data_IF_491296050572
#
_entry.id   IF_491296050572
#
_cell.length_a   1.000
_cell.length_b   1.000
_cell.length_c   1.000
_cell.angle_alpha   90.00
_cell.angle_beta   90.00
_cell.angle_gamma   90.00
#
_symmetry.space_group_name_H-M   'P 1'
#
loop_
_entity.id
_entity.type
_entity.pdbx_description
1 polymer ?
#
# COMPACT_ATOMS: atom_id res chain seq x y z
N UNK A 1 -15.07 18.69 -4.11
CA UNK A 1 -15.68 17.73 -4.57
C UNK A 1 -15.49 16.83 -4.67
N UNK A 2 -16.85 15.64 -4.23
CA UNK A 2 -16.51 14.50 -3.97
C UNK A 2 -16.04 13.65 -4.82
N UNK A 3 -14.58 13.12 -4.59
CA UNK A 3 -14.13 12.67 -5.95
C UNK A 3 -14.90 11.01 -5.58
N UNK A 4 -14.91 10.55 -6.98
CA UNK A 4 -15.36 9.18 -7.30
C UNK A 4 -14.49 8.17 -7.82
N UNK A 5 -14.06 7.45 -7.13
CA UNK A 5 -12.94 6.10 -7.75
C UNK A 5 -13.48 5.30 -8.42
N UNK A 6 -12.93 4.63 -8.84
CA UNK A 6 -13.17 3.44 -9.72
C UNK A 6 -11.56 2.32 -9.51
N UNK A 7 -11.71 1.45 -8.93
CA UNK A 7 -10.88 0.52 -8.31
C UNK A 7 -11.08 -0.91 -9.09
N UNK A 8 -10.29 -0.69 -9.90
CA UNK A 8 -9.90 -2.50 -11.36
C UNK A 8 -8.79 -3.21 -10.54
N UNK A 9 -9.97 -4.27 -9.59
CA UNK A 9 -9.09 -5.19 -8.80
C UNK A 9 -9.44 -5.96 -8.18
N UNK A 10 -9.32 -6.78 -7.11
CA UNK A 10 -9.92 -7.95 -6.66
C UNK A 10 -11.66 -7.72 -5.91
N UNK A 11 -12.15 -6.47 -5.69
CA UNK A 11 -13.08 -6.30 -5.69
C UNK A 11 -12.81 -5.45 -3.99
N UNK A 12 -13.99 -4.70 -3.59
CA UNK A 12 -13.89 -4.08 -2.15
C UNK A 12 -14.81 -4.82 -1.09
N UNK A 13 -14.92 -4.87 -0.26
CA UNK A 13 -15.81 -5.74 1.33
C UNK A 13 -16.08 -4.71 1.24
N UNK A 14 -17.56 -4.18 1.47
CA UNK A 14 -18.13 -3.15 1.97
C UNK A 14 -18.59 -3.07 3.31
N UNK A 15 -18.34 -4.01 4.13
CA UNK A 15 -18.05 -4.44 5.30
C UNK A 15 -17.26 -3.46 5.68
N UNK A 16 -16.18 -3.92 5.65
CA UNK A 16 -14.81 -3.27 6.21
C UNK A 16 -15.29 -1.65 5.76
N UNK A 17 -15.35 -1.47 4.67
CA UNK A 17 -15.00 -0.13 4.13
C UNK A 17 -16.31 0.41 4.30
N UNK A 18 -17.40 0.40 4.97
CA UNK A 18 -19.26 0.97 4.87
C UNK A 18 -19.06 1.41 3.68
N UNK A 19 -20.58 1.76 3.82
CA UNK A 19 -21.56 2.41 2.84
C UNK A 19 -21.06 3.22 1.77
N UNK A 20 -20.07 3.49 1.33
CA UNK A 20 -19.26 4.67 0.52
C UNK A 20 -18.97 4.03 -0.77
N UNK A 21 -19.02 2.56 -1.29
CA UNK A 21 -19.07 1.80 -2.03
C UNK A 21 -20.05 1.23 -2.90
N UNK A 22 -19.95 1.50 -4.08
CA UNK A 22 -20.76 1.23 -5.34
C UNK A 22 -19.98 -0.32 -6.17
N UNK A 23 -20.31 -1.44 -6.34
CA UNK A 23 -20.05 -2.40 -6.95
C UNK A 23 -20.49 -2.68 -8.47
N UNK A 24 -19.68 -2.90 -9.29
CA UNK A 24 -20.17 -2.86 -10.77
C UNK A 24 -20.87 -4.16 -10.70
N UNK A 25 -22.33 -4.25 -11.61
CA UNK A 25 -23.19 -5.37 -11.38
C UNK A 25 -24.02 -5.43 -10.28
N UNK A 26 -24.04 -4.75 -9.21
CA UNK A 26 -24.62 -4.94 -7.61
C UNK A 26 -24.53 -6.33 -7.03
N UNK A 27 -23.33 -7.00 -7.49
CA UNK A 27 -23.23 -8.41 -6.80
C UNK A 27 -22.25 -8.00 -5.67
N UNK A 28 -23.01 -8.48 -4.62
CA UNK A 28 -21.92 -8.09 -3.54
C UNK A 28 -20.73 -9.02 -3.15
N UNK A 29 -19.92 -9.02 -4.35
CA UNK A 29 -18.46 -9.30 -4.35
C UNK A 29 -17.43 -8.95 -2.66
N UNK A 30 -18.13 -10.13 -2.14
CA UNK A 30 -16.65 -10.20 -1.17
C UNK A 30 -15.55 -10.29 -1.90
N UNK A 31 -14.91 -9.28 -1.42
CA UNK A 31 -13.11 -9.22 -1.79
C UNK A 31 -12.66 -10.48 -0.79
N UNK A 32 -12.14 -11.71 -1.70
CA UNK A 32 -11.83 -12.80 -1.00
C UNK A 32 -10.53 -13.02 -0.95
N UNK A 33 -9.73 -12.15 -1.66
CA UNK A 33 -8.32 -12.03 -2.09
C UNK A 33 -7.73 -11.03 -0.99
N UNK A 34 -8.67 -9.54 -0.92
CA UNK A 34 -8.40 -8.59 -0.24
C UNK A 34 -7.75 -7.66 -0.65
N UNK A 35 -7.08 -7.45 -1.61
CA UNK A 35 -6.22 -6.58 -2.16
C UNK A 35 -6.98 -5.32 -2.80
N UNK A 36 -7.84 -5.19 -3.49
CA UNK A 36 -8.89 -4.36 -3.93
C UNK A 36 -9.27 -3.46 -2.10
N UNK A 37 -9.61 -3.98 -1.51
CA UNK A 37 -9.97 -3.72 -0.18
C UNK A 37 -8.93 -3.04 0.63
N UNK A 38 -7.52 -3.57 0.60
CA UNK A 38 -6.79 -2.71 1.33
C UNK A 38 -6.21 -1.19 0.30
N UNK A 39 -6.23 -1.43 -0.59
CA UNK A 39 -5.87 -0.32 -1.40
C UNK A 39 -6.96 0.66 -1.31
N UNK A 40 -8.49 0.47 -1.22
CA UNK A 40 -9.45 1.15 -0.83
C UNK A 40 -9.28 1.63 0.75
N UNK A 41 -8.81 0.86 1.64
CA UNK A 41 -8.47 1.36 2.92
C UNK A 41 -7.44 2.40 2.84
N UNK A 42 -6.89 2.10 1.96
CA UNK A 42 -5.45 3.20 2.11
C UNK A 42 -5.69 4.76 1.32
N UNK A 43 -6.77 4.50 0.34
CA UNK A 43 -7.16 5.63 -0.11
C UNK A 43 -8.20 6.31 0.62
N UNK A 44 -8.63 6.09 1.68
CA UNK A 44 -9.83 6.49 2.45
C UNK A 44 -8.77 7.00 3.52
N UNK A 45 -8.12 6.14 4.12
CA UNK A 45 -7.18 6.97 5.02
C UNK A 45 -6.10 8.41 4.67
N UNK A 46 -6.39 8.51 3.48
CA UNK A 46 -5.77 9.93 2.90
C UNK A 46 -6.84 11.00 2.57
N UNK A 47 -7.73 10.44 2.09
CA UNK A 47 -9.08 11.23 1.83
C UNK A 47 -10.22 10.41 2.17
N UNK A 48 -10.69 10.53 3.23
CA UNK A 48 -12.12 10.08 3.68
C UNK A 48 -13.22 10.38 3.31
N UNK A 49 -13.71 11.84 2.51
CA UNK A 49 -14.76 11.97 1.71
C UNK A 49 -14.62 11.89 -0.04
N UNK A 50 -14.72 9.92 -0.30
CA UNK A 50 -14.33 9.59 -1.68
C UNK A 50 -16.08 8.67 -1.81
N UNK A 51 -16.22 8.61 -3.21
CA UNK A 51 -17.46 7.35 -3.38
C UNK A 51 -16.26 6.45 -4.34
N UNK A 52 -16.22 5.23 -3.81
CA UNK A 52 -15.83 3.87 -4.70
C UNK A 52 -16.58 3.15 -5.67
N UNK A 53 -15.84 3.44 -6.70
CA UNK A 53 -16.44 1.93 -7.75
C UNK A 53 -16.01 0.61 -7.81
N UNK A 54 -16.32 -0.38 -7.70
CA UNK A 54 -15.32 -1.84 -7.41
C UNK A 54 -15.83 -1.85 -8.95
N UNK A 55 -15.13 -2.37 -9.72
CA UNK A 55 -14.74 -3.39 -10.48
C UNK A 55 -13.87 -4.73 -10.53
N UNK A 56 -14.30 -5.60 -10.04
CA UNK A 56 -13.41 -6.51 -9.78
C UNK A 56 -13.04 -7.61 -11.21
N UNK A 57 -12.11 -7.58 -11.37
CA UNK A 57 -11.32 -8.59 -12.26
C UNK A 57 -10.23 -9.49 -11.88
N UNK A 58 -9.67 -9.38 -10.69
CA UNK A 58 -9.03 -10.27 -10.44
C UNK A 58 -9.43 -11.66 -9.69
N UNK A 59 -8.98 -12.88 -9.67
CA UNK A 59 -9.53 -14.25 -8.83
C UNK A 59 -8.90 -14.06 -8.06
N UNK A 60 -8.80 -15.44 -7.38
CA UNK A 60 -8.46 -15.58 -6.37
C UNK A 60 -6.99 -15.51 -5.55
N UNK A 61 -6.51 -15.81 -6.96
CA UNK A 61 -4.81 -15.63 -6.41
C UNK A 61 -4.58 -14.32 -7.19
N UNK A 62 -5.25 -13.33 -7.63
CA UNK A 62 -4.66 -12.04 -7.97
C UNK A 62 -4.69 -12.29 -9.56
N UNK A 63 -4.58 -12.68 -9.88
CA UNK A 63 -4.66 -12.83 -11.49
C UNK A 63 -5.18 -12.37 -12.54
N UNK A 64 -5.72 -11.89 -13.60
CA UNK A 64 -6.40 -11.75 -14.40
C UNK A 64 -6.12 -12.23 -16.15
N UNK A 65 -6.75 -11.86 -17.38
CA UNK A 65 -6.46 -11.67 -18.74
C UNK A 65 -6.69 -10.12 -18.77
N UNK A 66 -6.34 -10.28 -19.85
CA UNK A 66 -5.92 -8.51 -20.72
C UNK A 66 -7.46 -8.62 -21.17
N UNK A 67 -8.61 -9.27 -21.84
CA UNK A 67 -9.70 -8.98 -22.11
C UNK A 67 -10.66 -8.66 -21.00
N UNK A 68 -10.59 -8.69 -19.96
CA UNK A 68 -11.10 -8.55 -18.88
C UNK A 68 -10.44 -6.67 -18.06
N UNK A 69 -9.47 -6.52 -18.61
CA UNK A 69 -9.25 -5.08 -18.22
C UNK A 69 -9.65 -4.48 -19.19
N UNK A 70 -9.67 -4.50 -20.87
CA UNK A 70 -10.18 -3.90 -21.93
C UNK A 70 -11.62 -3.81 -21.64
N UNK A 71 -12.29 -4.97 -20.92
CA UNK A 71 -14.25 -4.86 -20.69
C UNK A 71 -14.25 -3.81 -19.59
N UNK A 72 -12.92 -3.70 -18.58
CA UNK A 72 -13.43 -2.95 -17.26
C UNK A 72 -12.86 -1.59 -18.09
N UNK A 73 -12.12 -1.22 -18.47
CA UNK A 73 -11.64 0.11 -18.97
C UNK A 73 -12.99 0.51 -19.80
N UNK A 74 -12.92 -0.30 -20.90
CA UNK A 74 -14.01 -0.34 -22.15
C UNK A 74 -15.44 0.60 -21.02
N UNK A 75 -16.15 -0.36 -20.00
CA UNK A 75 -16.84 0.53 -19.38
C UNK A 75 -16.61 1.52 -18.13
N UNK A 76 -15.38 2.07 -18.05
CA UNK A 76 -15.33 3.17 -17.40
C UNK A 76 -15.09 4.33 -18.81
N UNK A 77 -15.40 4.19 -20.05
CA UNK A 77 -15.49 5.32 -20.80
C UNK A 77 -16.64 5.65 -20.76
N UNK A 78 -18.03 4.94 -20.00
CA UNK A 78 -19.52 5.27 -19.68
C UNK A 78 -19.77 6.32 -18.80
N UNK A 79 -19.23 5.52 -17.75
CA UNK A 79 -19.48 6.31 -16.07
C UNK A 79 -18.65 7.68 -15.53
N UNK A 80 -19.35 8.05 -15.12
CA UNK A 80 -19.07 9.32 -14.51
C UNK A 80 -17.57 8.71 -13.46
N UNK A 81 -16.57 8.91 -13.60
CA UNK A 81 -15.34 8.96 -12.68
C UNK A 81 -14.53 10.01 -12.52
N UNK A 82 -13.71 10.43 -11.28
CA UNK A 82 -12.57 10.92 -11.61
C UNK A 82 -11.32 10.42 -11.27
N UNK A 83 -11.16 9.43 -10.90
CA UNK A 83 -9.99 8.30 -10.87
C UNK A 83 -10.51 7.28 -11.00
N UNK A 84 -8.86 6.33 -11.76
CA UNK A 84 -9.22 4.94 -12.11
C UNK A 84 -7.81 4.53 -11.62
N UNK A 85 -8.19 3.85 -10.30
CA UNK A 85 -6.76 2.86 -9.70
C UNK A 85 -6.87 1.79 -10.49
N UNK A 86 -5.45 1.49 -10.76
CA UNK A 86 -4.78 0.07 -11.33
C UNK A 86 -3.48 -0.64 -10.68
N UNK A 87 -4.05 -0.64 -9.40
CA UNK A 87 -2.64 -1.55 -8.66
C UNK A 87 -2.15 -3.06 -8.85
N UNK A 88 -2.09 -2.81 -10.40
CA UNK A 88 -2.01 -4.36 -11.03
C UNK A 88 -0.89 -3.54 -12.37
N UNK A 89 -0.65 -5.00 -13.15
CA UNK A 89 0.84 -4.73 -14.09
C UNK A 89 0.09 -5.61 -15.14
N UNK A 90 0.37 -5.30 -16.44
CA UNK A 90 0.12 -6.49 -17.58
C UNK A 90 1.31 -7.08 -17.94
N UNK A 91 1.09 -8.45 -18.02
CA UNK A 91 2.60 -9.29 -18.60
C UNK A 91 2.90 -9.72 -19.90
N UNK A 92 1.53 -9.46 -20.52
CA UNK A 92 0.83 -9.40 -22.30
C UNK A 92 1.80 -8.19 -22.64
N UNK A 93 2.75 -8.61 -24.24
CA UNK A 93 2.79 -7.81 -25.18
C UNK A 93 2.23 -6.94 -25.93
N UNK A 94 0.86 -7.82 -26.41
CA UNK A 94 -0.12 -7.22 -26.91
C UNK A 94 -1.08 -6.41 -26.35
N UNK A 95 -1.18 -4.95 -25.66
CA UNK A 95 -1.10 -3.95 -24.82
C UNK A 95 -1.93 -2.63 -25.63
N UNK A 96 -1.94 -2.86 -27.00
CA UNK A 96 -2.25 -1.58 -27.79
C UNK A 96 -3.52 -1.15 -27.36
N UNK A 97 -4.69 -2.04 -27.35
CA UNK A 97 -5.90 -1.70 -27.31
C UNK A 97 -6.02 -0.85 -25.93
N UNK A 98 -5.24 -1.78 -24.95
CA UNK A 98 -5.52 -1.09 -23.49
C UNK A 98 -4.96 0.35 -23.14
N UNK A 99 -3.65 0.50 -24.19
CA UNK A 99 -3.22 1.75 -24.45
C UNK A 99 -4.16 2.88 -24.75
N UNK A 100 -4.81 2.39 -25.97
CA UNK A 100 -5.99 3.48 -26.77
C UNK A 100 -6.75 3.71 -25.63
N UNK A 101 -7.57 2.67 -24.85
CA UNK A 101 -8.32 2.92 -23.82
C UNK A 101 -8.45 4.11 -22.98
N UNK A 102 -6.87 3.72 -22.43
CA UNK A 102 -6.17 4.41 -21.46
C UNK A 102 -6.23 5.73 -21.74
N UNK A 103 -6.17 6.08 -23.13
CA UNK A 103 -5.24 7.31 -23.87
C UNK A 103 -6.95 8.40 -24.03
N UNK A 104 -8.03 7.32 -24.52
CA UNK A 104 -9.78 7.92 -24.75
C UNK A 104 -10.22 8.41 -22.96
N UNK A 105 -9.80 7.48 -21.95
CA UNK A 105 -10.55 7.86 -21.18
C UNK A 105 -9.42 9.26 -20.04
N UNK A 106 -8.24 9.34 -20.67
CA UNK A 106 -7.46 10.37 -20.40
C UNK A 106 -7.74 12.04 -21.05
N UNK A 107 -8.15 11.73 -22.33
CA UNK A 107 -8.83 12.64 -23.59
C UNK A 107 -10.66 13.24 -22.27
N UNK A 108 -11.17 12.18 -21.71
CA UNK A 108 -12.28 12.59 -21.10
C UNK A 108 -12.24 13.42 -19.45
N UNK A 109 -11.09 13.46 -19.41
CA UNK A 109 -10.53 14.57 -18.09
C UNK A 109 -10.58 13.14 -16.70
N UNK A 110 -10.40 11.84 -16.98
CA UNK A 110 -10.40 10.87 -16.25
C UNK A 110 -8.89 10.42 -15.84
N UNK A 111 -8.72 10.41 -14.79
CA UNK A 111 -7.32 10.42 -13.86
C UNK A 111 -7.04 8.81 -13.87
N UNK A 112 -5.74 8.46 -14.72
CA UNK A 112 -5.49 6.80 -14.58
C UNK A 112 -4.09 6.75 -13.79
N UNK A 113 -4.18 6.05 -12.80
CA UNK A 113 -2.94 5.54 -11.87
C UNK A 113 -2.78 4.61 -11.75
N UNK A 114 -1.41 4.08 -12.16
CA UNK A 114 -0.91 2.92 -11.95
C UNK A 114 0.13 2.50 -11.36
N UNK A 115 -0.09 1.00 -10.81
CA UNK A 115 1.48 0.38 -10.29
C UNK A 115 2.58 0.12 -11.38
N UNK A 116 3.68 0.76 -11.03
CA UNK A 116 5.21 -0.39 -11.51
C UNK A 116 4.97 -1.65 -10.87
N UNK A 117 5.05 -2.85 -11.52
CA UNK A 117 5.42 -4.14 -11.26
C UNK A 117 6.42 -4.11 -10.34
N UNK A 118 6.46 -4.65 -9.06
CA UNK A 118 7.02 -5.19 -7.84
C UNK A 118 8.26 -5.54 -8.82
N UNK A 119 9.68 -5.41 -7.93
CA UNK A 119 10.90 -5.37 -8.62
C UNK A 119 11.35 -4.82 -10.40
N UNK A 120 10.41 -4.19 -10.70
CA UNK A 120 10.76 -3.65 -11.93
C UNK A 120 11.04 -1.79 -11.84
N UNK A 121 11.86 -1.84 -12.91
CA UNK A 121 12.21 0.07 -12.86
C UNK A 121 11.16 0.69 -13.81
N UNK A 122 10.15 -0.07 -14.63
CA UNK A 122 8.76 0.11 -15.48
C UNK A 122 7.91 -1.19 -15.52
N UNK A 123 6.80 -0.83 -16.03
CA UNK A 123 5.87 -2.06 -16.67
C UNK A 123 4.53 -0.87 -17.15
N UNK A 124 3.69 -1.63 -18.01
CA UNK A 124 2.78 -1.79 -18.35
C UNK A 124 1.32 -1.67 -17.17
N UNK A 125 0.32 -0.93 -16.92
CA UNK A 125 0.12 0.35 -17.71
C UNK A 125 0.95 1.61 -17.81
N UNK A 126 1.53 1.14 -16.28
CA UNK A 126 1.88 2.80 -15.85
C UNK A 126 3.18 3.52 -16.51
N UNK A 127 3.62 2.51 -17.70
CA UNK A 127 4.86 3.50 -18.24
C UNK A 127 3.92 4.52 -19.61
N UNK A 128 2.73 4.11 -19.89
CA UNK A 128 1.77 4.80 -20.97
C UNK A 128 1.98 6.48 -20.84
N UNK A 129 2.03 7.14 -21.45
CA UNK A 129 2.31 8.57 -21.43
C UNK A 129 0.64 8.91 -20.71
N UNK A 130 -0.62 8.74 -21.18
CA UNK A 130 -1.54 8.78 -20.53
C UNK A 130 -2.11 9.12 -19.57
N UNK A 131 -1.25 7.68 -18.52
CA UNK A 131 -1.27 7.14 -16.98
C UNK A 131 -0.52 7.84 -16.39
N UNK A 132 -0.76 7.70 -15.35
CA UNK A 132 0.11 8.48 -13.91
C UNK A 132 0.90 7.32 -13.51
N UNK A 133 2.09 6.76 -14.11
CA UNK A 133 2.63 5.86 -13.57
C UNK A 133 3.58 6.05 -11.83
N UNK A 134 3.16 5.48 -10.58
CA UNK A 134 3.66 4.97 -9.61
C UNK A 134 4.53 3.75 -9.34
N UNK A 135 5.55 4.84 -8.78
CA UNK A 135 6.61 3.66 -8.08
C UNK A 135 6.34 3.58 -6.83
N UNK A 136 7.09 2.97 -5.97
CA UNK A 136 7.50 2.86 -3.93
C UNK A 136 8.33 3.93 -3.74
N UNK A 137 8.47 4.18 -2.66
CA UNK A 137 9.47 4.87 -2.13
C UNK A 137 9.42 4.43 -0.53
N UNK A 138 10.57 5.01 0.23
CA UNK A 138 9.77 4.92 1.86
C UNK A 138 10.36 6.42 2.40
N UNK A 139 9.00 6.94 2.95
CA UNK A 139 8.61 8.07 3.28
C UNK A 139 8.35 7.72 4.78
N UNK A 140 8.73 9.33 5.62
CA UNK A 140 8.10 8.98 7.27
C UNK A 140 6.87 9.73 7.28
N UNK A 141 6.06 10.56 6.24
CA UNK A 141 4.77 10.67 6.27
C UNK A 141 4.15 10.62 4.78
N UNK A 142 2.78 10.02 4.69
CA UNK A 142 1.62 9.85 3.66
C UNK A 142 1.85 10.82 2.41
N UNK A 143 1.92 11.87 2.98
CA UNK A 143 2.11 13.36 2.01
C UNK A 143 2.73 13.87 1.53
N UNK A 144 4.14 12.70 2.13
CA UNK A 144 5.47 13.89 0.90
C UNK A 144 5.38 12.18 0.00
N UNK A 145 5.93 13.04 -1.41
CA UNK A 145 6.28 11.96 -2.47
C UNK A 145 7.30 12.76 -3.49
N UNK A 146 7.71 12.09 -4.25
CA UNK A 146 8.26 12.39 -5.60
C UNK A 146 7.90 12.57 -6.63
N UNK A 147 7.67 14.00 -7.77
CA UNK A 147 7.16 13.75 -8.85
C UNK A 147 8.12 14.71 -9.81
N UNK A 148 7.80 14.02 -11.50
CA UNK A 148 7.96 15.00 -12.48
C UNK A 148 7.76 13.73 -13.57
N UNK A 149 6.63 15.80 -14.03
CA UNK A 149 5.80 14.89 -15.15
C UNK A 149 6.80 14.82 -16.21
N UNK A 150 8.05 15.02 -16.80
CA UNK A 150 8.77 14.28 -17.49
C UNK A 150 9.68 12.76 -17.45
N UNK A 151 9.08 12.13 -16.23
CA UNK A 151 10.03 11.18 -16.33
C UNK A 151 8.40 10.30 -17.28
N UNK A 152 8.82 9.17 -17.63
CA UNK A 152 8.17 7.96 -17.84
C UNK A 152 7.11 7.44 -16.25
N UNK A 153 7.56 7.25 -15.68
CA UNK A 153 7.11 7.18 -14.15
C UNK A 153 6.89 7.95 -13.03
N UNK A 154 6.27 8.93 -13.31
CA UNK A 154 5.73 10.42 -12.50
C UNK A 154 5.80 11.06 -11.28
N UNK A 155 5.41 9.72 -10.53
CA UNK A 155 5.05 9.73 -9.38
C UNK A 155 5.34 8.76 -8.27
N UNK A 156 6.79 8.92 -7.29
CA UNK A 156 7.23 8.04 -6.16
C UNK A 156 6.40 8.39 -4.73
N UNK A 157 5.48 7.50 -4.05
CA UNK A 157 4.79 7.44 -3.22
C UNK A 157 5.34 6.45 -2.11
N UNK A 158 4.42 6.51 -0.94
CA UNK A 158 5.15 5.62 0.04
C UNK A 158 4.17 4.33 -0.06
N UNK A 159 5.83 3.02 0.00
CA UNK A 159 5.07 1.67 -0.61
C UNK A 159 5.24 0.89 1.17
N UNK A 160 5.77 1.78 2.01
CA UNK A 160 6.35 0.82 3.39
C UNK A 160 4.74 0.38 3.79
N UNK A 161 5.63 -0.76 4.61
CA UNK A 161 4.05 -1.71 5.23
C UNK A 161 3.64 -0.85 5.79
N UNK A 162 1.85 -1.26 5.97
CA UNK A 162 0.96 -0.61 6.91
C UNK A 162 0.29 -2.00 7.32
N UNK A 163 -0.79 -1.73 8.50
CA UNK A 163 -1.52 -2.43 8.62
C UNK A 163 -2.56 -2.23 8.02
N UNK A 164 -4.00 -3.28 8.41
CA UNK A 164 -5.26 -3.02 7.34
C UNK A 164 -6.07 -3.80 8.12
N UNK A 165 -7.29 -4.15 7.75
CA UNK A 165 -8.13 -4.99 8.47
C UNK A 165 -7.48 -6.63 8.75
N UNK A 166 -7.90 -7.25 9.84
CA UNK A 166 -7.43 -8.75 9.93
C UNK A 166 -8.01 -9.57 9.22
N UNK A 167 -8.99 -9.05 8.69
CA UNK A 167 -9.89 -10.25 8.17
C UNK A 167 -9.35 -10.07 6.66
N UNK A 168 -8.25 -9.40 5.82
CA UNK A 168 -7.97 -9.68 4.62
C UNK A 168 -6.60 -10.32 4.67
N UNK A 169 -6.21 -11.17 5.60
CA UNK A 169 -5.17 -12.50 5.56
C UNK A 169 -4.03 -11.38 5.26
N UNK A 170 -3.40 -12.24 3.87
CA UNK A 170 -2.19 -11.73 3.61
C UNK A 170 -2.29 -10.18 3.33
N UNK A 171 -2.78 -9.42 3.43
CA UNK A 171 -2.72 -8.20 2.77
C UNK A 171 -3.46 -7.47 4.41
N UNK A 172 -3.70 -7.99 5.38
CA UNK A 172 -3.33 -7.41 6.74
C UNK A 172 -2.06 -6.52 6.84
N UNK A 173 -1.26 -7.05 6.14
CA UNK A 173 0.09 -6.02 5.94
C UNK A 173 0.18 -5.94 4.66
N UNK A 174 -0.54 -4.86 4.22
CA UNK A 174 -0.29 -4.06 3.28
C UNK A 174 1.19 -3.06 2.68
N UNK A 175 1.42 -3.69 1.34
CA UNK A 175 2.85 -3.04 1.26
C UNK A 175 3.01 -3.02 -0.56
N UNK A 176 4.24 -2.33 -0.84
CA UNK A 176 4.28 -2.65 -2.76
C UNK A 176 3.68 -1.65 -3.00
N UNK A 177 4.43 -1.69 -4.65
CA UNK A 177 3.40 -0.73 -5.39
C UNK A 177 2.32 -0.35 -5.86
N UNK A 178 1.51 -1.59 -5.37
CA UNK A 178 0.11 -1.44 -5.08
C UNK A 178 -0.26 -0.93 -3.82
N UNK A 179 0.26 -0.34 -2.73
CA UNK A 179 0.17 0.83 -1.73
C UNK A 179 0.64 1.89 -2.20
N UNK A 180 1.51 2.05 -2.75
CA UNK A 180 1.87 3.37 -3.38
C UNK A 180 0.96 4.09 -4.15
N UNK A 181 0.38 3.21 -5.37
CA UNK A 181 -0.61 3.47 -6.17
C UNK A 181 -1.95 4.10 -5.20
N UNK A 182 -2.43 3.08 -4.39
CA UNK A 182 -3.34 3.86 -3.39
C UNK A 182 -2.98 4.91 -2.94
N UNK A 183 -1.97 5.26 -2.46
CA UNK A 183 -1.26 6.50 -1.66
C UNK A 183 -1.44 7.63 -2.78
N UNK A 184 -0.69 7.45 -3.79
CA UNK A 184 -0.96 8.24 -5.03
C UNK A 184 -2.80 8.52 -5.35
N UNK A 185 -3.22 7.71 -5.34
CA UNK A 185 -4.93 7.72 -5.36
C UNK A 185 -5.51 8.59 -4.62
N UNK A 186 -5.27 8.24 -3.29
CA UNK A 186 -5.57 9.46 -2.06
C UNK A 186 -5.46 10.76 -2.52
N UNK A 187 -3.85 10.84 -2.24
CA UNK A 187 -3.32 12.06 -2.54
C UNK A 187 -3.69 13.34 -3.98
N UNK A 188 -4.27 12.59 -4.98
CA UNK A 188 -4.30 13.17 -6.16
C UNK A 188 -6.04 13.15 -5.86
N UNK A 189 -7.06 12.12 -5.01
CA UNK A 189 -8.41 12.56 -4.84
C UNK A 189 -8.23 13.44 -3.54
N UNK A 190 -7.67 14.10 -2.61
CA UNK A 190 -7.34 15.12 -2.21
C UNK A 190 -7.54 16.44 -2.62
N UNK A 191 -6.33 16.09 -3.83
CA UNK A 191 -6.43 17.51 -4.15
C UNK A 191 -7.81 17.78 -5.44
N UNK A 192 -8.35 16.65 -5.96
CA UNK A 192 -10.08 17.12 -6.38
C UNK A 192 -10.86 17.40 -5.27
N UNK A 193 -10.97 16.85 -3.90
CA UNK A 193 -11.91 17.12 -3.04
C UNK A 193 -11.61 19.00 -2.63
N UNK A 194 -10.65 19.42 -2.82
CA UNK A 194 -10.36 20.50 -2.11
C UNK A 194 -10.50 21.53 -3.53
N UNK A 195 -10.98 21.13 -4.81
CA UNK A 195 -11.16 22.34 -6.35
C UNK A 195 -12.48 22.07 -6.00
N UNK A 196 -13.25 23.21 -7.22
CA UNK A 196 -14.84 22.89 -7.66
C UNK A 196 -14.46 22.40 -8.66
N UNK A 197 -13.56 22.50 -9.98
CA UNK A 197 -13.20 22.10 -11.24
C UNK A 197 -12.17 21.62 -10.90
N UNK A 198 -11.15 20.50 -11.55
CA UNK A 198 -9.98 19.97 -11.52
C UNK A 198 -9.81 19.36 -13.21
N UNK A 199 -9.09 19.92 -13.82
CA UNK A 199 -8.21 18.95 -15.09
C UNK A 199 -7.05 18.32 -14.75
N UNK A 200 -6.29 17.13 -15.92
CA UNK A 200 -5.11 16.24 -15.00
C UNK A 200 -3.63 17.45 -14.75
N UNK A 201 -4.17 18.84 -16.47
CA UNK A 201 -2.80 19.77 -15.77
C UNK A 201 -3.17 20.44 -14.63
N UNK A 202 -3.74 20.73 -13.88
CA UNK A 202 -4.04 21.41 -12.49
C UNK A 202 -3.61 20.17 -11.44
N UNK A 203 -3.78 19.27 -11.45
CA UNK A 203 -3.65 18.00 -10.62
C UNK A 203 -1.80 18.00 -10.88
N UNK A 204 -1.13 18.14 -12.25
CA UNK A 204 -0.11 17.71 -12.48
C UNK A 204 0.75 19.17 -12.18
N UNK A 205 0.42 19.71 -11.68
CA UNK A 205 0.38 21.36 -11.28
C UNK A 205 1.14 21.40 -10.28
N UNK A 206 -0.48 20.73 -9.74
CA UNK A 206 -0.54 21.13 -8.06
C UNK A 206 0.57 19.50 -7.26
N UNK A 207 0.72 18.19 -8.09
CA UNK A 207 1.71 17.64 -7.33
C UNK A 207 2.98 18.42 -7.69
N UNK A 208 3.20 18.74 -8.65
CA UNK A 208 4.66 19.62 -9.70
C UNK A 208 5.22 20.67 -8.28
N UNK A 209 4.19 21.18 -7.62
CA UNK A 209 4.34 22.44 -6.76
C UNK A 209 4.57 22.09 -5.20
N UNK A 210 3.93 21.02 -4.55
CA UNK A 210 4.11 20.18 -3.15
C UNK A 210 5.08 19.27 -3.22
N UNK A 211 5.51 18.71 -4.32
CA UNK A 211 6.58 17.57 -4.36
C UNK A 211 8.20 18.17 -3.52
N UNK A 212 8.74 16.76 -2.98
CA UNK A 212 9.94 17.57 -1.91
C UNK A 212 11.01 16.67 -2.87
N UNK A 213 11.15 16.22 -3.81
CA UNK A 213 11.97 15.84 -5.21
C UNK A 213 11.19 15.91 -6.17
N UNK A 214 12.19 16.29 -7.33
CA UNK A 214 12.07 16.58 -8.72
C UNK A 214 12.66 15.59 -9.59
N UNK A 215 14.03 15.28 -9.60
CA UNK A 215 14.84 14.20 -10.14
C UNK A 215 15.33 13.23 -9.29
N UNK A 216 15.25 12.08 -9.71
CA UNK A 216 16.19 10.95 -9.06
C UNK A 216 16.13 9.85 -9.35
N UNK A 217 17.28 8.57 -9.62
CA UNK A 217 17.71 7.36 -9.36
C UNK A 217 17.03 6.56 -8.64
N UNK A 218 17.25 5.22 -9.15
CA UNK A 218 16.85 3.92 -8.38
C UNK A 218 17.53 4.10 -7.11
N UNK A 219 18.95 4.74 -7.06
CA UNK A 219 19.65 4.18 -5.75
C UNK A 219 19.27 5.31 -5.12
N UNK A 220 18.75 6.31 -4.97
CA UNK A 220 17.73 7.45 -4.22
C UNK A 220 16.16 6.15 -3.73
N UNK A 221 15.75 5.35 -4.55
CA UNK A 221 14.76 5.23 -4.06
C UNK A 221 15.42 3.38 -3.44
N UNK A 222 15.86 2.97 -3.49
CA UNK A 222 16.74 2.55 -2.49
C UNK A 222 17.23 2.57 -1.18
N UNK A 223 17.84 3.68 -1.24
CA UNK A 223 18.33 5.09 0.19
C UNK A 223 17.03 5.17 0.78
N UNK A 224 16.10 5.52 0.08
CA UNK A 224 14.47 5.92 0.58
C UNK A 224 13.98 4.54 1.81
N UNK A 225 13.81 3.41 1.24
CA UNK A 225 13.42 2.19 1.23
C UNK A 225 14.80 1.89 2.82
N UNK A 226 15.74 1.92 2.20
CA UNK A 226 16.65 1.30 3.33
C UNK A 226 16.45 1.66 4.59
N UNK A 227 15.59 3.01 4.99
CA UNK A 227 15.45 3.44 6.28
C UNK A 227 14.52 2.72 7.19
N UNK A 228 13.50 2.26 6.46
CA UNK A 228 12.47 1.89 6.98
C UNK A 228 12.46 -0.36 6.77
N UNK A 229 13.78 -0.38 6.72
CA UNK A 229 13.96 -2.11 6.32
C UNK A 229 15.45 -2.56 7.09
N UNK A 230 16.32 -1.43 7.64
CA UNK A 230 17.21 -1.66 8.12
C UNK A 230 17.37 -1.35 9.66
N UNK A 231 16.67 -2.23 10.92
CA UNK A 231 16.97 -2.11 12.03
C UNK A 231 18.34 -1.99 12.74
N UNK A 232 19.42 -1.49 11.84
CA UNK A 232 20.82 -1.63 12.28
C UNK A 232 21.40 -0.09 12.20
N UNK A 233 20.54 0.76 11.49
CA UNK A 233 20.53 2.01 11.31
C UNK A 233 20.20 3.03 13.11
N UNK A 234 19.20 2.38 13.48
CA UNK A 234 18.85 2.38 15.12
C UNK A 234 19.93 2.93 16.09
N UNK A 235 20.81 3.71 16.39
CA UNK A 235 21.81 3.95 17.17
C UNK A 235 20.90 4.06 18.66
N UNK A 236 20.44 3.40 19.18
CA UNK A 236 19.85 2.98 20.38
C UNK A 236 20.41 2.17 20.97
N UNK A 237 20.66 2.29 22.36
CA UNK A 237 21.48 1.43 23.14
C UNK A 237 21.01 -0.15 23.91
N UNK A 238 21.63 -0.52 24.30
CA UNK A 238 21.76 -1.94 25.07
C UNK A 238 20.26 -2.28 25.21
N UNK A 239 20.22 -3.58 24.42
CA UNK A 239 18.55 -4.06 25.01
C UNK A 239 18.64 -4.75 26.17
N UNK A 240 17.75 -4.52 27.25
CA UNK A 240 18.10 -5.35 28.51
C UNK A 240 17.68 -7.08 28.60
N UNK A 241 18.09 -7.39 28.60
CA UNK A 241 18.38 -9.60 28.81
C UNK A 241 16.76 -9.65 29.35
N UNK A 242 16.54 -8.76 30.39
CA UNK A 242 15.13 -9.17 30.78
C UNK A 242 14.23 -9.13 29.92
N UNK A 243 13.84 -8.06 29.13
CA UNK A 243 13.31 -7.44 28.44
C UNK A 243 12.98 -7.81 27.15
N UNK A 244 14.15 -8.82 26.71
CA UNK A 244 14.90 -9.62 25.40
C UNK A 244 13.75 -11.43 25.54
N UNK A 245 14.37 -11.27 27.10
CA UNK A 245 13.84 -12.82 27.32
C UNK A 245 11.80 -12.56 27.14
N UNK A 246 11.42 -11.64 28.20
CA UNK A 246 10.46 -11.63 27.81
C UNK A 246 9.35 -11.85 26.25
N UNK A 247 10.31 -11.12 25.06
CA UNK A 247 9.89 -11.06 23.65
C UNK A 247 10.26 -12.39 22.96
N UNK A 248 11.38 -12.71 23.68
CA UNK A 248 11.43 -14.17 22.68
C UNK A 248 10.66 -15.01 23.49
N UNK A 249 10.13 -14.84 24.99
CA UNK A 249 9.08 -16.18 25.48
C UNK A 249 7.64 -15.99 24.74
N UNK A 250 7.56 -14.47 24.78
CA UNK A 250 6.10 -14.33 24.23
C UNK A 250 5.84 -14.55 22.69
N UNK A 251 7.56 -14.78 21.66
CA UNK A 251 7.36 -15.08 20.71
C UNK A 251 7.18 -16.66 20.32
N UNK A 252 8.11 -17.06 21.39
CA UNK A 252 8.28 -18.45 21.31
C UNK A 252 6.67 -19.30 21.88
N UNK A 253 5.46 -18.63 22.59
CA UNK A 253 4.58 -18.98 22.77
C UNK A 253 3.56 -19.10 21.79
N UNK A 254 3.48 -17.92 21.29
CA UNK A 254 2.61 -18.06 19.63
C UNK A 254 3.06 -18.53 18.34
N UNK A 255 4.03 -19.03 18.41
CA UNK A 255 4.68 -19.63 17.21
C UNK A 255 4.26 -21.00 17.70
N UNK A 256 4.46 -21.27 18.77
CA UNK A 256 4.45 -23.04 19.02
C UNK A 256 2.39 -23.14 19.29
N UNK A 257 2.02 -22.26 19.07
CA UNK A 257 0.52 -22.38 19.40
C UNK A 257 -0.06 -22.12 17.47
N UNK A 258 1.03 -21.49 16.42
CA UNK A 258 0.82 -21.77 14.87
C UNK A 258 1.10 -22.63 14.18
N UNK A 259 2.24 -23.73 14.81
CA UNK A 259 3.04 -24.01 14.26
C UNK A 259 4.39 -23.64 13.25
N UNK A 260 5.00 -22.85 13.97
CA UNK A 260 5.68 -22.06 13.32
C UNK A 260 6.89 -21.77 13.98
N UNK A 261 8.39 -22.62 13.62
CA UNK A 261 9.58 -22.96 13.83
C UNK A 261 10.24 -21.76 13.74
N UNK A 262 11.18 -21.25 14.94
CA UNK A 262 12.36 -20.25 15.22
C UNK A 262 13.67 -20.73 15.04
N UNK A 263 13.94 -20.50 14.04
CA UNK A 263 15.49 -21.03 14.00
C UNK A 263 16.39 -20.89 15.11
N UNK A 264 17.27 -21.95 15.83
CA UNK A 264 17.99 -21.88 16.69
C UNK A 264 19.04 -20.61 16.55
N UNK A 265 19.30 -20.17 15.55
CA UNK A 265 20.56 -19.11 15.50
C UNK A 265 19.72 -17.46 14.62
N UNK A 266 18.85 -16.97 15.48
CA UNK A 266 17.89 -16.14 15.39
C UNK A 266 18.75 -14.95 16.74
N UNK A 267 19.12 -13.91 15.61
CA UNK A 267 19.69 -12.96 15.92
C UNK A 267 18.45 -11.33 16.34
N UNK A 268 19.23 -10.67 16.82
CA UNK A 268 18.36 -9.45 17.82
C UNK A 268 18.18 -8.64 16.70
N UNK A 269 18.68 -8.79 15.55
CA UNK A 269 18.72 -7.48 14.21
C UNK A 269 17.95 -8.30 13.21
N UNK A 270 17.84 -9.83 13.40
CA UNK A 270 17.32 -10.59 12.24
C UNK A 270 15.58 -10.23 11.58
N UNK A 271 15.64 -9.83 10.26
CA UNK A 271 14.33 -9.57 9.74
C UNK A 271 13.69 -11.15 9.91
N UNK A 272 12.74 -10.96 11.07
CA UNK A 272 11.74 -11.70 11.16
C UNK A 272 10.56 -12.35 10.44
N UNK A 273 9.92 -11.26 9.24
CA UNK A 273 9.61 -11.42 8.45
C UNK A 273 10.23 -12.80 7.55
N UNK A 274 11.54 -12.24 6.80
CA UNK A 274 12.44 -12.64 6.31
C UNK A 274 13.05 -14.24 6.50
N UNK A 275 12.78 -14.81 8.39
CA UNK A 275 13.27 -15.70 8.70
C UNK A 275 11.87 -16.75 8.59
N UNK A 276 10.88 -15.95 8.88
CA UNK A 276 9.57 -16.99 8.79
C UNK A 276 8.88 -17.05 9.67
N UNK A 277 9.73 -16.33 11.06
CA UNK A 277 8.91 -15.85 12.42
C UNK A 277 7.80 -15.07 12.82
N UNK A 278 7.85 -14.19 11.80
CA UNK A 278 6.30 -13.07 11.74
C UNK A 278 6.03 -13.12 10.30
N UNK A 279 4.32 -13.37 10.75
CA UNK A 279 3.73 -13.39 9.89
C UNK A 279 2.34 -12.91 9.98
N UNK A 280 1.21 -12.20 9.03
CA UNK A 280 -0.04 -12.29 9.75
C UNK A 280 -0.58 -12.46 10.63
N UNK A 281 -1.13 -13.82 10.61
CA UNK A 281 -1.38 -14.71 12.00
C UNK A 281 -1.21 -14.58 12.91
N UNK A 282 -0.03 -14.31 13.10
CA UNK A 282 0.19 -14.59 14.39
C UNK A 282 0.94 -13.35 15.14
N UNK A 283 0.99 -11.98 14.85
CA UNK A 283 0.75 -10.35 14.84
C UNK A 283 -0.59 -10.14 16.46
N UNK A 284 -1.31 -10.66 15.69
CA UNK A 284 -2.45 -10.27 17.22
C UNK A 284 -2.32 -10.98 18.47
N UNK A 285 -1.77 -12.41 18.47
CA UNK A 285 -1.46 -12.95 18.98
C UNK A 285 -0.90 -12.64 19.78
N UNK A 286 0.61 -12.21 19.28
CA UNK A 286 1.46 -12.32 19.76
C UNK A 286 1.30 -10.73 20.24
N UNK A 287 0.99 -9.64 19.75
CA UNK A 287 0.77 -8.43 20.61
C UNK A 287 -0.27 -8.66 21.82
N UNK A 288 -1.37 -9.71 22.07
CA UNK A 288 -1.51 -9.40 23.22
C UNK A 288 -0.86 -11.02 24.52
N UNK A 289 -0.07 -11.17 24.02
CA UNK A 289 1.31 -11.69 24.64
C UNK A 289 2.04 -10.79 25.02
N UNK A 290 2.57 -10.39 24.31
CA UNK A 290 3.54 -9.11 24.59
C UNK A 290 2.80 -7.95 25.94
N UNK A 291 1.36 -7.57 25.60
CA UNK A 291 0.85 -7.03 27.26
C UNK A 291 0.75 -7.66 28.04
N UNK A 292 0.69 -8.95 28.44
CA UNK A 292 0.51 -9.95 29.53
C UNK A 292 1.85 -9.90 30.04
N UNK A 293 2.99 -9.94 29.00
CA UNK A 293 4.63 -10.48 29.79
C UNK A 293 4.96 -9.08 30.27
N UNK A 294 4.74 -8.10 29.67
CA UNK A 294 5.12 -6.78 29.99
C UNK A 294 4.39 -5.59 30.56
N UNK A 295 2.89 -6.49 31.19
CA UNK A 295 1.50 -5.58 31.57
C UNK A 295 1.54 -3.83 31.09
N UNK A 296 1.80 -4.32 29.65
CA UNK A 296 1.29 -2.82 29.04
C UNK A 296 0.19 -2.80 27.98
N UNK A 297 -0.74 -1.87 27.67
CA UNK A 297 -1.41 -2.07 26.76
C UNK A 297 -0.70 -1.59 25.44
N UNK A 298 -1.36 -2.39 24.21
CA UNK A 298 -0.28 -2.36 23.19
C UNK A 298 -1.42 -1.16 22.03
N UNK A 299 -1.97 -0.55 22.02
CA UNK A 299 -2.39 0.27 20.71
C UNK A 299 -1.91 -0.57 19.99
N UNK A 300 -2.67 -1.45 19.04
CA UNK A 300 -2.65 -1.64 17.69
C UNK A 300 -2.20 -0.57 16.29
N UNK A 301 -3.05 0.62 16.40
CA UNK A 301 -3.20 1.64 15.91
C UNK A 301 -2.08 2.88 15.46
N UNK A 302 -1.37 2.71 16.80
CA UNK A 302 -0.47 2.89 16.42
C UNK A 302 1.31 2.38 16.21
N UNK A 303 0.71 1.11 16.21
CA UNK A 303 2.08 0.02 15.41
C UNK A 303 2.01 0.31 14.26
N UNK A 304 3.42 0.06 13.69
CA UNK A 304 3.52 -0.13 12.24
C UNK A 304 4.34 -1.28 11.90
N UNK A 305 4.27 -2.15 11.08
CA UNK A 305 4.88 -3.11 10.92
C UNK A 305 6.32 -2.97 10.68
N UNK A 306 6.78 -1.92 10.37
CA UNK A 306 8.25 -2.04 10.82
C UNK A 306 8.78 -2.07 11.93
N UNK A 307 8.10 -1.82 13.21
CA UNK A 307 8.35 -2.35 13.99
C UNK A 307 8.21 -3.66 14.66
N UNK A 308 8.00 -4.43 13.60
CA UNK A 308 8.49 -5.66 14.09
C UNK A 308 9.34 -6.72 13.40
N UNK A 309 9.97 -5.83 12.93
CA UNK A 309 11.17 -6.01 11.43
C UNK A 309 12.07 -7.42 12.44
N UNK A 310 12.60 -6.68 13.63
CA UNK A 310 13.36 -7.37 14.73
C UNK A 310 12.59 -7.38 16.12
N UNK A 311 13.48 -8.17 16.96
CA UNK A 311 13.41 -8.75 18.30
C UNK A 311 13.84 -7.48 18.75
N UNK A 312 14.77 -6.20 18.53
CA UNK A 312 14.89 -5.21 18.57
C UNK A 312 14.23 -4.09 18.26
N UNK A 313 13.61 -4.04 17.18
CA UNK A 313 12.62 -2.80 17.00
C UNK A 313 11.21 -3.18 17.75
N UNK A 314 11.04 -4.43 17.87
CA UNK A 314 9.84 -4.63 18.91
C UNK A 314 10.41 -3.90 20.20
N UNK A 315 11.53 -4.25 21.08
CA UNK A 315 11.66 -3.79 22.26
C UNK A 315 11.21 -2.10 22.21
N UNK A 316 11.95 -1.40 21.54
CA UNK A 316 11.78 0.05 21.52
C UNK A 316 10.07 0.07 21.19
N UNK A 317 9.52 -0.49 20.32
CA UNK A 317 7.78 -0.22 20.12
C UNK A 317 7.37 -0.15 21.69
N UNK A 318 7.58 -1.50 22.14
CA UNK A 318 6.83 -1.44 23.48
C UNK A 318 7.18 -0.39 24.49
N UNK A 319 8.19 0.17 24.23
CA UNK A 319 9.10 1.24 25.15
C UNK A 319 8.25 2.37 25.00
N UNK A 320 7.64 2.79 24.35
CA UNK A 320 7.37 4.10 23.40
C UNK A 320 7.98 4.77 23.04
N UNK A 321 9.46 4.67 22.54
CA UNK A 321 10.12 4.97 21.85
C UNK A 321 9.66 5.56 20.66
N UNK A 322 9.34 6.52 20.32
CA UNK A 322 9.27 7.08 19.34
C UNK A 322 10.31 6.99 18.39
N UNK A 323 10.66 6.06 17.59
CA UNK A 323 11.71 5.73 16.33
C UNK A 323 11.84 6.51 15.46
N UNK A 324 12.01 8.18 15.68
CA UNK A 324 12.28 8.95 14.58
C UNK A 324 12.94 8.22 13.33
N UNK A 325 11.76 8.40 12.59
CA UNK A 325 12.81 7.90 11.07
C UNK A 325 13.16 9.17 10.87
N UNK A 326 14.43 9.62 10.80
CA UNK A 326 14.86 10.68 10.08
C UNK A 326 15.40 10.36 8.98
#
# INVERSE_FOLDING_TARGET
MKPIIVIIDSGINRRILGKNSLNYKNKASKDEFGHGTACAMVIKSICPDVEFISIPILDKEGFSNSDNLEKALTYCLDIHCHIINLSLAILDNEDNKIEELCTKLSKQNKVIISSVRNNFIDSKPAKYSSVIGVRGGGFSSIDKYWFNSNYEIQLITDMTPVFTDPQLNRHFIFSGNSKATAVATGLIAKIINEKKQVNIEDILLTLSKNTIKKTWTEKDLDISLEKFTNCSKYNIGEISKADYGKIMSALQIVCRDYGIEIPNNLDNEDNLFKRGVMCPEIIRPFFKQLEKEFKIPINESNMKPYLLLSLKSIYYAIRGVQIETY
#
